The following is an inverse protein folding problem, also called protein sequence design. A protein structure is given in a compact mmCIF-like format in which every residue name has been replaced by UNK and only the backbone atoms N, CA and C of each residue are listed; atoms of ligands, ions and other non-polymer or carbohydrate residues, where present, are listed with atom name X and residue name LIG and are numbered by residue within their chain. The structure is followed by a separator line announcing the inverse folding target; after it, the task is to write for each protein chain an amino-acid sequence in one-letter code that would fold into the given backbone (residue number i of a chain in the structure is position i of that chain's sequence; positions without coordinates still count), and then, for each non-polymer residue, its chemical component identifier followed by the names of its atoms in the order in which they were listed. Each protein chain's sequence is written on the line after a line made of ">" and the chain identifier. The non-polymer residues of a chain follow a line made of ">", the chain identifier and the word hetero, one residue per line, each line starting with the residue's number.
data_IF_843465865064
#
_entry.id   IF_843465865064
#
_cell.length_a   1.000
_cell.length_b   1.000
_cell.length_c   1.000
_cell.angle_alpha   90.00
_cell.angle_beta   90.00
_cell.angle_gamma   90.00
#
_symmetry.space_group_name_H-M   'P 1'
#
loop_
_entity.id
_entity.type
_entity.pdbx_description
1 polymer ?
#
# COMPACT_ATOMS: atom_id res chain seq x y z
N UNK A 1 6.85 -20.74 -9.87
CA UNK A 1 6.71 -19.15 -9.09
C UNK A 1 5.62 -18.65 -9.73
N UNK A 2 4.57 -17.82 -8.58
CA UNK A 2 3.16 -17.99 -8.45
C UNK A 2 2.72 -16.98 -9.99
N UNK A 3 2.00 -17.24 -10.70
CA UNK A 3 1.06 -16.77 -11.74
C UNK A 3 0.81 -15.50 -11.67
N UNK A 4 0.71 -14.59 -10.66
CA UNK A 4 -0.01 -13.40 -10.31
C UNK A 4 1.08 -12.40 -9.88
N UNK A 5 0.77 -11.11 -10.04
CA UNK A 5 1.15 -9.58 -9.36
C UNK A 5 0.22 -9.17 -8.58
N UNK A 6 0.45 -9.06 -7.13
CA UNK A 6 -0.07 -7.81 -6.32
C UNK A 6 0.10 -6.28 -6.55
N UNK A 7 -1.27 -5.88 -6.23
CA UNK A 7 -1.30 -4.35 -6.62
C UNK A 7 -2.00 -4.00 -4.99
N UNK A 8 -2.06 -2.20 -4.64
CA UNK A 8 -2.79 -2.07 -3.14
C UNK A 8 -3.09 -1.02 -4.19
N UNK A 9 -4.31 -0.35 -3.09
CA UNK A 9 -4.79 0.82 -3.42
C UNK A 9 -5.00 1.28 -1.95
N UNK A 10 -5.07 2.46 -2.00
CA UNK A 10 -4.87 3.64 -0.69
C UNK A 10 -5.78 4.60 -0.67
N UNK A 11 -6.63 4.48 0.27
CA UNK A 11 -7.80 5.73 0.51
C UNK A 11 -7.05 6.56 0.96
N UNK A 12 -6.68 7.64 -0.03
CA UNK A 12 -5.99 8.73 0.57
C UNK A 12 -6.64 9.51 1.46
N UNK A 13 -8.11 9.79 1.52
CA UNK A 13 -8.70 10.75 1.90
C UNK A 13 -8.65 10.19 3.73
N UNK A 14 -8.51 8.94 3.52
CA UNK A 14 -8.61 8.01 5.19
C UNK A 14 -7.16 7.78 5.88
N UNK A 15 -6.15 8.03 5.22
CA UNK A 15 -4.81 7.35 5.12
C UNK A 15 -4.96 8.78 5.96
N UNK A 16 -3.92 8.28 7.13
CA UNK A 16 -3.10 9.71 8.29
C UNK A 16 -1.69 9.67 8.11
N UNK A 17 -0.95 8.58 7.21
CA UNK A 17 0.64 8.09 6.78
C UNK A 17 1.39 7.86 8.48
N UNK A 18 0.44 7.04 9.25
CA UNK A 18 1.24 6.26 10.73
C UNK A 18 2.27 5.02 10.36
N UNK A 19 2.88 5.36 9.06
CA UNK A 19 4.07 4.17 8.23
C UNK A 19 4.01 2.89 8.65
N UNK A 20 2.85 1.82 9.88
CA UNK A 20 3.42 1.31 10.03
C UNK A 20 2.85 -0.09 9.01
N UNK A 21 2.05 0.14 7.71
CA UNK A 21 2.20 -0.45 6.72
C UNK A 21 3.71 -0.73 5.77
N UNK A 22 4.71 0.70 6.16
CA UNK A 22 5.57 0.84 5.36
C UNK A 22 6.71 -0.43 6.01
N UNK A 23 6.50 -0.28 7.47
CA UNK A 23 7.91 -1.42 8.22
C UNK A 23 7.28 -2.36 7.89
N UNK A 24 5.57 -2.88 7.32
CA UNK A 24 5.26 -4.50 7.61
C UNK A 24 5.37 -4.82 6.48
N UNK A 25 5.58 -4.32 5.06
CA UNK A 25 5.72 -4.44 3.91
C UNK A 25 7.50 -5.18 3.74
N UNK A 26 7.56 -6.48 3.42
CA UNK A 26 8.47 -7.19 3.17
C UNK A 26 9.08 -6.80 1.60
N UNK A 27 8.67 -6.27 1.35
CA UNK A 27 9.00 -5.69 -0.05
C UNK A 27 9.26 -4.56 -0.14
N UNK A 28 9.12 -3.79 0.86
CA UNK A 28 9.62 -1.92 0.71
C UNK A 28 8.57 -1.68 -0.38
N UNK A 29 7.40 -1.74 -0.74
CA UNK A 29 6.56 -1.37 -2.22
C UNK A 29 5.77 0.13 -1.42
N UNK A 30 5.88 0.31 -0.06
CA UNK A 30 5.48 1.79 0.14
C UNK A 30 6.12 2.18 0.95
N UNK A 31 5.52 3.96 1.12
CA UNK A 31 6.62 4.96 1.01
C UNK A 31 5.41 5.50 1.99
N UNK A 32 5.99 7.20 2.82
CA UNK A 32 4.95 7.96 2.71
C UNK A 32 4.71 9.30 1.96
N UNK A 33 3.97 9.82 1.42
CA UNK A 33 4.10 10.74 0.28
C UNK A 33 4.82 11.98 0.76
N UNK A 34 5.72 12.32 0.05
CA UNK A 34 7.10 13.65 0.40
C UNK A 34 6.07 14.93 0.61
N UNK A 35 5.99 15.22 -0.69
CA UNK A 35 5.30 16.41 -0.74
C UNK A 35 3.59 16.51 -1.25
N UNK A 36 3.02 15.64 -0.98
CA UNK A 36 1.55 15.43 -0.83
C UNK A 36 0.69 15.12 0.09
N UNK A 37 -0.39 16.18 0.48
CA UNK A 37 -1.45 15.74 2.00
C UNK A 37 -2.62 15.94 1.47
N UNK A 38 -3.28 14.75 1.88
CA UNK A 38 -4.78 14.74 1.44
C UNK A 38 -5.70 15.82 1.97
N UNK A 39 -7.40 15.77 1.84
CA UNK A 39 -8.19 16.95 1.88
C UNK A 39 -8.15 17.62 3.39
N UNK A 40 -7.35 16.62 4.27
CA UNK A 40 -7.11 16.95 5.66
C UNK A 40 -5.79 17.59 6.52
N UNK A 41 -5.09 17.52 5.32
CA UNK A 41 -3.73 18.30 5.49
C UNK A 41 -2.73 16.84 5.91
N UNK A 42 -2.66 15.77 6.16
CA UNK A 42 -2.64 14.70 6.47
C UNK A 42 -1.43 14.05 5.21
N UNK A 43 -0.53 13.90 5.12
CA UNK A 43 0.59 12.89 4.60
C UNK A 43 -0.11 11.81 4.18
N UNK A 44 -0.32 11.06 3.24
CA UNK A 44 -0.84 9.80 3.24
C UNK A 44 0.50 8.55 2.38
N UNK A 45 0.56 7.65 2.57
CA UNK A 45 1.01 6.49 2.16
C UNK A 45 1.44 6.08 0.78
N UNK A 46 1.79 6.20 -0.31
CA UNK A 46 1.59 5.08 -2.10
C UNK A 46 2.52 4.41 -2.03
N UNK A 47 1.83 3.38 -3.13
CA UNK A 47 2.81 2.60 -3.54
C UNK A 47 4.21 2.83 -4.07
N UNK A 48 5.22 3.15 -3.72
CA UNK A 48 6.48 4.00 -4.45
C UNK A 48 7.23 2.52 -5.43
N UNK A 49 7.20 1.26 -4.78
CA UNK A 49 7.62 0.21 -5.79
C UNK A 49 6.36 -0.69 -6.04
N UNK A 50 5.41 0.04 -7.27
CA UNK A 50 4.35 -1.32 -7.03
C UNK A 50 4.46 -2.71 -7.87
N UNK A 51 5.52 -2.66 -8.99
CA UNK A 51 5.73 -3.65 -9.60
C UNK A 51 6.16 -4.77 -8.22
N UNK A 52 7.06 -4.68 -7.07
CA UNK A 52 7.05 -5.26 -6.33
C UNK A 52 6.30 -6.02 -5.34
N UNK A 53 4.85 -5.78 -5.56
CA UNK A 53 4.07 -5.97 -4.59
C UNK A 53 3.81 -7.42 -4.97
N UNK A 54 3.49 -8.30 -3.97
CA UNK A 54 3.03 -9.63 -4.05
C UNK A 54 1.52 -10.13 -3.08
N UNK A 55 1.14 -8.70 -2.86
CA UNK A 55 -0.31 -9.25 -2.42
C UNK A 55 -0.51 -9.90 -1.33
N UNK A 56 0.89 -9.99 -0.56
CA UNK A 56 0.27 -10.92 0.88
C UNK A 56 -0.32 -10.10 2.06
N UNK A 57 -0.76 -9.09 1.52
CA UNK A 57 -1.67 -8.56 3.11
C UNK A 57 -1.48 -7.57 3.67
N UNK A 58 -0.07 -8.28 4.43
CA UNK A 58 0.71 -7.64 5.67
C UNK A 58 0.11 -6.04 5.97
N UNK A 59 0.40 -4.98 4.97
CA UNK A 59 0.06 -3.51 4.88
C UNK A 59 -1.16 -3.44 5.18
N UNK A 60 -2.42 -4.31 4.51
CA UNK A 60 -3.89 -4.44 4.76
C UNK A 60 -4.47 -4.49 6.39
N UNK A 61 -3.92 -5.47 6.97
CA UNK A 61 -3.93 -6.41 8.08
C UNK A 61 -3.28 -5.27 9.13
N UNK A 62 -2.58 -4.68 9.04
CA UNK A 62 -1.71 -3.59 10.23
C UNK A 62 -2.11 -2.34 9.67
N UNK A 63 -2.49 -1.91 8.59
CA UNK A 63 -3.56 -0.60 9.28
C UNK A 63 -4.86 -0.13 10.22
N UNK A 64 -4.64 0.55 10.92
CA UNK A 64 -5.33 0.47 12.13
C UNK A 64 -6.77 1.19 11.91
N UNK A 65 -6.48 1.97 10.58
CA UNK A 65 -7.96 2.63 10.23
C UNK A 65 -8.28 1.79 8.51
N UNK A 66 -8.04 0.55 8.48
CA UNK A 66 -8.40 0.16 7.73
C UNK A 66 -8.25 1.00 6.19
N UNK A 67 -6.86 1.63 5.58
CA UNK A 67 -7.09 2.12 4.36
C UNK A 67 -6.78 1.26 3.26
N UNK A 68 -6.12 0.76 3.49
CA UNK A 68 -5.64 -0.21 2.14
C UNK A 68 -6.03 -1.68 1.71
N UNK A 69 -6.66 -1.37 0.39
CA UNK A 69 -7.20 -2.74 -0.45
C UNK A 69 -6.30 -3.45 -1.55
N UNK A 70 -5.97 -4.42 -0.85
CA UNK A 70 -4.82 -5.27 -1.32
C UNK A 70 -5.84 -6.38 -2.78
N UNK A 71 -5.03 -6.90 -3.79
CA UNK A 71 -5.45 -6.95 -5.03
C UNK A 71 -4.56 -8.41 -5.11
N UNK A 72 -4.87 -9.30 -5.71
CA UNK A 72 -4.09 -10.19 -6.69
C UNK A 72 -4.17 -10.64 -7.95
N UNK A 73 -3.96 -10.17 -9.04
CA UNK A 73 -4.18 -10.30 -10.45
C UNK A 73 -3.84 -11.35 -11.01
N UNK A 74 -4.21 -12.22 -12.00
CA UNK A 74 -3.55 -13.49 -12.53
C UNK A 74 -2.87 -12.95 -13.68
N UNK A 75 -1.60 -13.31 -13.97
CA UNK A 75 -0.78 -12.83 -15.67
C UNK A 75 -1.22 -13.65 -16.51
N UNK A 76 -1.85 -13.06 -17.15
CA UNK A 76 -2.46 -13.83 -18.47
C UNK A 76 -0.98 -14.32 -19.53
N UNK A 77 -1.19 -15.30 -20.24
CA UNK A 77 0.29 -15.79 -20.64
C UNK A 77 0.04 -14.92 -22.19
#
# INVERSE_FOLDING_TARGET
>A
MSKFIGAIVVNTDRCKGCQLCVEACPKGVIALAQKKVNVHGYPFVEAAHPDDCIGCASCGIVCPDGCITVYKKKMED
#
